data_IF_638280718844
#
_entry.id   IF_638280718844
#
_cell.length_a   1.000
_cell.length_b   1.000
_cell.length_c   1.000
_cell.angle_alpha   90.00
_cell.angle_beta   90.00
_cell.angle_gamma   90.00
#
_symmetry.space_group_name_H-M   'P 1'
#
loop_
_entity.id
_entity.type
_entity.pdbx_description
1 polymer ?
#
# COMPACT_ATOMS: atom_id res chain seq x y z
N UNK A 1 -1.88 8.01 -3.89
CA UNK A 1 -2.07 6.16 -4.12
C UNK A 1 -1.30 5.37 -3.55
N UNK A 2 0.29 5.50 -3.69
CA UNK A 2 0.58 4.81 -3.03
C UNK A 2 0.41 4.27 -1.47
N UNK A 3 0.18 4.94 -1.05
CA UNK A 3 -0.48 4.42 0.75
C UNK A 3 -1.55 3.68 0.44
N UNK A 4 -2.14 3.88 -0.33
CA UNK A 4 -3.52 3.00 -0.63
C UNK A 4 -3.28 1.67 -1.31
N UNK A 5 -2.47 1.70 -2.35
CA UNK A 5 -2.10 0.12 -2.84
C UNK A 5 -0.67 -0.35 -1.80
N UNK A 6 0.10 -0.11 -0.75
CA UNK A 6 1.14 -0.66 -0.24
C UNK A 6 -0.03 -1.28 1.51
N UNK A 7 -0.93 -0.77 1.30
CA UNK A 7 -1.88 -1.18 2.62
C UNK A 7 -2.54 -2.12 2.41
N UNK A 8 -3.12 -1.66 1.19
CA UNK A 8 -4.16 -2.78 -0.02
C UNK A 8 -3.28 -4.19 -0.17
N UNK A 9 -2.44 -4.26 -0.54
CA UNK A 9 -1.45 -5.49 -0.66
C UNK A 9 -1.38 -6.21 0.81
N UNK A 10 -0.31 -5.15 1.65
CA UNK A 10 -0.50 -5.62 2.77
C UNK A 10 -1.48 -6.43 3.57
N UNK A 11 -2.81 -5.51 3.57
CA UNK A 11 -4.05 -6.23 4.10
C UNK A 11 -4.47 -7.67 3.21
N UNK A 12 -4.03 -7.54 2.54
CA UNK A 12 -4.75 -8.45 1.38
C UNK A 12 -3.68 -10.42 1.48
N UNK A 13 -2.34 -9.09 0.84
CA UNK A 13 -1.60 -10.70 0.86
C UNK A 13 -0.48 -10.27 1.86
N UNK A 14 -0.21 -9.23 2.60
CA UNK A 14 0.87 -9.59 4.07
C UNK A 14 2.08 -9.18 3.20
N UNK A 15 3.11 -9.54 3.76
CA UNK A 15 4.35 -8.99 3.40
C UNK A 15 4.69 -9.28 2.04
N UNK A 16 5.29 -8.20 1.43
CA UNK A 16 5.65 -8.55 0.21
C UNK A 16 6.61 -9.77 -0.15
N UNK A 17 6.08 -10.65 -1.25
CA UNK A 17 6.86 -11.23 -2.02
C UNK A 17 7.03 -11.52 -3.25
N UNK A 18 7.44 -10.68 -3.91
CA UNK A 18 7.87 -10.60 -5.45
C UNK A 18 9.22 -10.05 -5.51
N UNK A 19 10.04 -10.06 -6.27
CA UNK A 19 11.20 -9.11 -6.79
C UNK A 19 10.77 -7.98 -7.18
N UNK A 20 11.87 -7.21 -6.57
CA UNK A 20 11.44 -5.69 -7.08
C UNK A 20 11.59 -5.25 -8.33
N UNK A 21 10.53 -4.14 -9.14
CA UNK A 21 10.98 -4.04 -10.37
C UNK A 21 12.12 -3.52 -11.12
N UNK A 22 12.68 -3.71 -12.36
CA UNK A 22 14.29 -3.01 -12.54
C UNK A 22 13.99 -1.71 -12.48
N UNK A 23 15.11 -0.98 -12.77
CA UNK A 23 15.60 0.48 -12.79
C UNK A 23 14.30 1.37 -13.52
N UNK A 24 14.17 0.53 -14.79
CA UNK A 24 13.44 1.50 -15.66
C UNK A 24 11.90 1.65 -15.38
N UNK A 25 11.41 0.50 -14.49
CA UNK A 25 9.77 0.80 -14.33
C UNK A 25 9.75 1.45 -12.59
N UNK A 26 9.70 3.02 -13.44
CA UNK A 26 9.82 3.81 -12.08
C UNK A 26 8.47 3.62 -11.41
N UNK A 27 7.19 3.62 -12.27
CA UNK A 27 5.74 2.95 -11.23
C UNK A 27 5.97 1.71 -10.45
N UNK A 28 6.41 0.56 -11.03
CA UNK A 28 6.51 -0.38 -10.24
C UNK A 28 7.28 -0.69 -9.39
N UNK A 29 8.33 0.21 -9.29
CA UNK A 29 9.41 0.26 -8.45
C UNK A 29 8.83 0.74 -7.37
N UNK A 30 8.26 2.19 -7.61
CA UNK A 30 7.30 3.32 -6.48
C UNK A 30 6.26 2.51 -5.59
N UNK A 31 5.66 1.66 -6.54
CA UNK A 31 4.27 0.63 -5.94
C UNK A 31 4.68 -0.44 -4.83
N UNK A 32 6.08 -0.70 -5.48
CA UNK A 32 6.92 -2.47 -4.72
C UNK A 32 7.26 -1.67 -3.51
N UNK A 33 8.18 -0.48 -3.19
CA UNK A 33 8.78 -0.20 -2.46
C UNK A 33 7.79 0.12 -1.01
N UNK A 34 6.88 1.32 -1.58
CA UNK A 34 5.65 1.11 -0.91
C UNK A 34 4.93 0.18 -0.03
N UNK A 35 4.79 -0.61 -0.64
CA UNK A 35 4.67 -2.33 0.07
C UNK A 35 5.63 -3.06 0.70
N UNK A 36 7.12 -2.78 0.53
CA UNK A 36 7.92 -3.14 0.84
C UNK A 36 8.43 -2.64 1.97
N UNK A 37 7.77 -1.04 2.60
CA UNK A 37 8.20 -0.05 3.57
C UNK A 37 7.19 -0.92 4.76
N UNK A 38 6.00 -2.06 4.52
CA UNK A 38 4.76 -2.26 5.48
C UNK A 38 5.02 -3.75 5.71
N UNK A 39 6.54 -4.23 5.33
CA UNK A 39 6.58 -5.61 5.63
C UNK A 39 6.93 -5.82 7.62
N UNK A 40 6.18 -6.82 8.26
CA UNK A 40 5.90 -7.04 9.16
C UNK A 40 4.82 -6.82 10.37
N UNK A 41 3.85 -5.82 9.09
CA UNK A 41 2.91 -4.87 9.79
C UNK A 41 1.75 -6.12 9.51
N UNK A 42 0.93 -6.10 10.77
CA UNK A 42 -0.52 -6.99 10.92
C UNK A 42 -1.38 -7.08 9.45
N UNK A 43 -1.83 -7.47 8.92
CA UNK A 43 -3.08 -7.32 8.05
C UNK A 43 -4.12 -6.62 8.62
N UNK A 44 -4.66 -6.89 9.48
CA UNK A 44 -5.40 -6.25 10.35
C UNK A 44 -5.49 -4.29 10.47
N UNK A 45 -4.01 -4.49 10.72
CA UNK A 45 -3.60 -3.09 11.04
C UNK A 45 -3.39 -1.89 10.05
N UNK A 46 -2.94 -3.06 8.77
CA UNK A 46 -2.71 -2.81 7.60
C UNK A 46 -4.62 -2.12 7.02
N UNK A 47 -5.23 -3.25 6.96
CA UNK A 47 -6.63 -3.16 6.92
C UNK A 47 -6.99 -1.27 7.54
N UNK A 48 -6.94 -1.41 9.00
CA UNK A 48 -7.74 -0.60 9.75
C UNK A 48 -6.68 1.02 8.94
N UNK A 49 -5.54 1.31 8.81
CA UNK A 49 -5.01 2.02 8.05
C UNK A 49 -5.33 2.20 6.49
N UNK A 50 -5.61 1.63 6.06
CA UNK A 50 -6.37 2.01 4.42
C UNK A 50 -7.81 2.26 4.53
N UNK A 51 -8.26 1.84 5.52
CA UNK A 51 -9.94 2.52 5.81
C UNK A 51 -9.71 3.70 6.10
N UNK A 52 -8.71 4.27 7.18
CA UNK A 52 -9.14 5.60 7.60
C UNK A 52 -8.57 6.80 6.90
N UNK A 53 -7.50 5.99 5.58
CA UNK A 53 -7.13 6.92 4.57
C UNK A 53 -8.35 6.97 3.38
N UNK A 54 -9.06 6.07 3.33
CA UNK A 54 -10.26 6.08 2.37
C UNK A 54 -11.45 7.07 2.58
N UNK A 55 -11.43 7.02 4.24
CA UNK A 55 -12.35 7.74 4.78
C UNK A 55 -11.75 9.48 4.69
N UNK A 56 -10.74 9.83 4.57
CA UNK A 56 -9.98 10.73 4.61
C UNK A 56 -9.92 11.36 3.37
N UNK A 57 -9.51 10.24 2.54
CA UNK A 57 -9.67 10.93 0.84
C UNK A 57 -11.21 11.25 0.16
N UNK A 58 -12.39 10.71 0.83
CA UNK A 58 -13.42 10.71 0.77
C UNK A 58 -14.12 12.49 0.84
N UNK A 59 -13.26 12.73 2.31
CA UNK A 59 -13.99 13.67 2.55
C UNK A 59 -13.16 15.21 1.90
N UNK A 60 -11.66 14.54 1.70
CA UNK A 60 -10.89 15.80 0.76
C UNK A 60 -11.57 15.63 -0.30
N UNK A 61 -11.98 15.03 -1.25
CA UNK A 61 -12.49 15.12 -2.88
C UNK A 61 -13.86 14.96 -2.92
N UNK A 62 -14.90 15.28 -1.97
CA UNK A 62 -16.42 15.02 -1.99
C UNK A 62 -16.62 13.58 -2.45
N UNK A 63 -16.09 12.67 -2.45
CA UNK A 63 -17.32 11.68 -2.78
C UNK A 63 -17.73 10.34 -2.11
#
# INVERSE_FOLDING_TARGET
>A
MLFIYGHYKQATVGDVNTDRPGMLDLKGKAKWDAWNELKGTAKEDAMKAYVNKVEELKKKYGI
#
